data_IF_894204188320
#
_entry.id   IF_894204188320
#
_cell.length_a   1.000
_cell.length_b   1.000
_cell.length_c   1.000
_cell.angle_alpha   90.00
_cell.angle_beta   90.00
_cell.angle_gamma   90.00
#
_symmetry.space_group_name_H-M   'P 1'
#
loop_
_entity.id
_entity.type
_entity.pdbx_description
1 polymer ?
#
# COMPACT_ATOMS: atom_id res chain seq x y z
N UNK A 1 -33.64 -4.23 11.31
CA UNK A 1 -32.79 -4.81 12.20
C UNK A 1 -33.25 -6.08 12.95
N UNK A 2 -33.71 -7.60 12.42
CA UNK A 2 -34.54 -7.99 13.37
C UNK A 2 -35.06 -9.54 12.80
N UNK A 3 -34.94 -9.60 11.77
CA UNK A 3 -35.29 -10.57 10.78
C UNK A 3 -34.22 -11.59 9.99
N UNK A 4 -33.23 -10.90 9.72
CA UNK A 4 -31.93 -11.38 9.52
C UNK A 4 -31.49 -12.15 10.42
N UNK A 5 -30.93 -10.90 11.58
CA UNK A 5 -30.26 -12.13 12.85
C UNK A 5 -31.40 -13.06 13.31
N UNK A 6 -32.56 -13.30 13.22
CA UNK A 6 -32.93 -14.51 13.84
C UNK A 6 -33.15 -15.90 12.64
N UNK A 7 -33.23 -15.18 11.46
CA UNK A 7 -32.83 -16.17 10.34
C UNK A 7 -31.32 -16.90 10.37
N UNK A 8 -30.65 -16.13 10.38
CA UNK A 8 -28.99 -16.62 10.78
C UNK A 8 -28.65 -17.07 11.94
N UNK A 9 -28.97 -17.15 13.37
CA UNK A 9 -29.19 -17.78 14.14
C UNK A 9 -30.23 -19.09 14.59
N UNK A 10 -30.92 -18.41 13.77
CA UNK A 10 -31.77 -20.49 13.65
C UNK A 10 -31.11 -21.12 12.64
N UNK A 11 -30.79 -20.73 11.62
CA UNK A 11 -29.73 -21.48 10.57
C UNK A 11 -28.42 -22.03 11.08
N UNK A 12 -27.62 -21.08 11.70
CA UNK A 12 -26.17 -21.55 12.34
C UNK A 12 -26.66 -22.48 13.63
N UNK A 13 -27.78 -22.49 14.43
CA UNK A 13 -28.42 -23.32 15.51
C UNK A 13 -28.73 -24.66 15.08
N UNK A 14 -29.42 -25.00 13.56
CA UNK A 14 -29.51 -25.98 12.74
C UNK A 14 -28.81 -26.68 12.31
N UNK A 15 -27.14 -25.89 12.26
CA UNK A 15 -25.65 -26.62 11.15
C UNK A 15 -25.34 -27.62 12.21
N UNK A 16 -25.15 -29.16 11.98
CA UNK A 16 -24.24 -29.66 12.31
C UNK A 16 -22.64 -29.61 12.72
N UNK A 17 -22.30 -29.74 13.85
CA UNK A 17 -20.80 -29.27 14.27
C UNK A 17 -19.50 -29.06 13.37
N UNK A 18 -19.98 -30.73 12.50
CA UNK A 18 -18.95 -30.74 11.15
C UNK A 18 -19.12 -29.71 10.66
N UNK A 19 -20.36 -29.59 9.95
CA UNK A 19 -20.54 -28.11 8.86
C UNK A 19 -20.27 -26.89 9.01
N UNK A 20 -20.17 -26.56 10.69
CA UNK A 20 -20.14 -25.22 11.20
C UNK A 20 -18.66 -25.21 10.99
N UNK A 21 -17.22 -26.45 11.41
CA UNK A 21 -16.36 -26.28 11.23
C UNK A 21 -16.05 -25.84 9.47
N UNK A 22 -16.96 -26.97 8.84
CA UNK A 22 -16.27 -27.06 7.02
C UNK A 22 -16.31 -25.06 7.01
N UNK A 23 -17.84 -24.11 7.16
CA UNK A 23 -18.02 -23.15 6.95
C UNK A 23 -17.00 -22.33 7.70
N UNK A 24 -16.68 -22.67 8.73
CA UNK A 24 -15.35 -21.45 9.42
C UNK A 24 -13.88 -21.65 8.66
N UNK A 25 -13.94 -23.18 8.21
CA UNK A 25 -12.89 -23.07 7.42
C UNK A 25 -12.89 -22.66 6.15
N UNK A 26 -13.56 -22.75 5.47
CA UNK A 26 -13.78 -22.12 4.02
C UNK A 26 -13.50 -20.61 3.83
N UNK A 27 -14.25 -20.10 4.79
CA UNK A 27 -14.20 -18.35 5.54
C UNK A 27 -12.50 -17.66 5.54
N UNK A 28 -12.15 -18.70 6.43
CA UNK A 28 -10.81 -18.75 7.12
C UNK A 28 -9.72 -18.99 5.85
N UNK A 29 -10.36 -20.05 4.44
CA UNK A 29 -9.33 -20.09 3.38
C UNK A 29 -9.27 -18.97 2.68
N UNK A 30 -10.39 -18.05 2.47
CA UNK A 30 -11.26 -17.02 1.91
C UNK A 30 -9.91 -15.96 2.03
N UNK A 31 -10.01 -15.50 3.44
CA UNK A 31 -9.30 -14.22 4.44
C UNK A 31 -7.85 -14.65 3.98
N UNK A 32 -7.56 -15.86 4.37
CA UNK A 32 -6.08 -16.17 4.19
C UNK A 32 -5.11 -15.85 2.99
N UNK A 33 -6.03 -16.50 1.73
CA UNK A 33 -5.11 -16.41 0.30
C UNK A 33 -5.63 -14.65 0.59
N UNK A 34 -6.71 -14.01 0.48
CA UNK A 34 -6.53 -12.45 0.49
C UNK A 34 -5.24 -11.71 1.28
N UNK A 35 -5.22 -12.23 2.57
CA UNK A 35 -4.12 -12.04 3.29
C UNK A 35 -2.70 -12.27 2.69
N UNK A 36 -1.81 -13.10 1.99
CA UNK A 36 -1.38 -13.96 1.32
C UNK A 36 -1.10 -13.16 0.01
N UNK A 37 -2.23 -12.91 -0.87
CA UNK A 37 -1.76 -12.37 -1.90
C UNK A 37 -1.38 -10.83 -1.79
N UNK A 38 -1.76 -10.09 -0.30
CA UNK A 38 -0.88 -8.98 -0.16
C UNK A 38 0.41 -8.51 0.59
N UNK A 39 0.48 -9.88 1.02
CA UNK A 39 1.66 -9.82 1.54
C UNK A 39 2.90 -10.13 0.98
N UNK A 40 2.60 -11.41 -0.08
CA UNK A 40 3.23 -11.52 -1.29
C UNK A 40 3.58 -10.22 -2.15
N UNK A 41 2.78 -9.50 -2.10
CA UNK A 41 2.90 -8.41 -3.00
C UNK A 41 3.90 -7.34 -2.34
N UNK A 42 3.92 -7.06 -1.52
CA UNK A 42 4.92 -6.01 -0.04
C UNK A 42 6.60 -7.39 -0.63
N UNK A 43 6.14 -8.51 -0.23
CA UNK A 43 7.30 -9.37 -0.14
C UNK A 43 8.04 -8.94 -1.64
N UNK A 44 7.37 -9.01 -3.02
CA UNK A 44 7.52 -9.37 -4.59
C UNK A 44 8.41 -7.55 -4.79
N UNK A 45 7.57 -6.44 -4.28
CA UNK A 45 7.95 -5.29 -4.24
C UNK A 45 9.32 -4.47 -3.60
N UNK A 46 9.34 -5.05 -2.36
CA UNK A 46 10.36 -4.91 -1.09
C UNK A 46 9.79 -3.67 -0.44
N UNK A 47 8.47 -2.93 -0.93
CA UNK A 47 7.84 -1.80 0.26
C UNK A 47 6.63 -2.21 0.92
N UNK A 48 6.48 -1.90 2.09
CA UNK A 48 5.43 -1.77 2.87
C UNK A 48 4.18 -1.57 2.33
N UNK A 49 4.55 -0.45 1.27
CA UNK A 49 2.97 -0.23 0.41
C UNK A 49 3.01 -0.56 -0.84
N UNK A 50 2.84 -1.55 -1.37
CA UNK A 50 2.98 -2.01 -3.21
C UNK A 50 1.75 -0.54 -3.46
N UNK A 51 0.94 -0.48 -2.99
CA UNK A 51 0.20 0.33 -3.98
C UNK A 51 -0.66 1.40 -2.97
N UNK A 52 -0.17 2.79 -3.29
CA UNK A 52 -0.78 4.12 -2.76
C UNK A 52 -1.55 4.58 -4.01
N UNK A 53 -2.60 5.56 -3.14
CA UNK A 53 -3.22 6.64 -3.70
C UNK A 53 -2.59 7.89 -3.55
N UNK A 54 -2.66 8.93 -5.21
CA UNK A 54 -2.29 10.21 -4.73
C UNK A 54 -3.70 11.46 -4.19
N UNK A 55 -3.30 11.65 -2.89
CA UNK A 55 -3.65 12.65 -2.27
C UNK A 55 -4.20 14.21 -2.68
N UNK A 56 -3.12 14.98 -3.29
CA UNK A 56 -2.83 15.53 -3.58
C UNK A 56 -2.50 16.48 -5.08
N UNK A 57 -2.80 17.56 -5.48
CA UNK A 57 -2.30 17.89 -7.09
C UNK A 57 -0.85 18.15 -7.37
N UNK A 58 0.04 18.22 -5.97
CA UNK A 58 1.64 18.56 -5.85
C UNK A 58 2.10 17.97 -7.04
N UNK A 59 2.01 16.93 -7.65
CA UNK A 59 3.00 16.13 -8.56
C UNK A 59 2.06 16.15 -10.12
N UNK A 60 0.77 17.69 -10.11
CA UNK A 60 0.64 17.76 -11.50
C UNK A 60 1.78 18.33 -12.59
N UNK A 61 1.53 18.18 -13.84
CA UNK A 61 1.00 17.07 -14.44
C UNK A 61 1.41 15.80 -15.12
N UNK A 62 1.97 15.13 -13.88
CA UNK A 62 2.60 13.99 -14.21
C UNK A 62 1.85 12.88 -13.21
N UNK A 63 1.04 13.13 -12.46
CA UNK A 63 0.06 12.71 -11.71
C UNK A 63 -1.35 13.39 -11.21
N UNK A 64 -2.44 12.91 -10.87
CA UNK A 64 -3.25 13.63 -10.45
C UNK A 64 -3.42 12.61 -9.33
N UNK A 65 -4.95 13.79 -8.54
CA UNK A 65 -5.59 13.16 -7.42
C UNK A 65 -6.58 11.96 -8.07
N UNK A 66 -6.24 10.80 -7.22
CA UNK A 66 -7.18 9.58 -7.48
C UNK A 66 -6.36 8.53 -7.78
N UNK A 67 -5.56 8.90 -8.78
CA UNK A 67 -4.05 7.69 -9.37
C UNK A 67 -3.61 6.93 -8.21
N UNK A 68 -3.77 5.97 -8.90
CA UNK A 68 -2.84 4.39 -8.59
C UNK A 68 -1.48 4.49 -8.51
N UNK A 69 -0.96 4.65 -7.42
CA UNK A 69 0.73 4.11 -7.89
C UNK A 69 1.34 2.90 -7.16
N UNK A 70 2.06 2.13 -7.98
CA UNK A 70 2.36 0.87 -8.11
C UNK A 70 4.12 1.06 -7.39
N UNK A 71 4.25 0.85 -6.18
CA UNK A 71 5.47 1.02 -5.74
C UNK A 71 6.21 0.12 -5.76
N UNK A 72 7.58 -0.28 -6.18
CA UNK A 72 8.67 -0.90 -6.03
C UNK A 72 9.98 -0.56 -5.03
N UNK A 73 10.58 -1.14 -4.23
CA UNK A 73 11.89 -0.69 -3.54
C UNK A 73 12.85 -1.61 -4.16
N UNK A 74 13.27 -1.79 -4.66
CA UNK A 74 14.69 -2.58 -5.21
C UNK A 74 15.88 -1.75 -4.92
N UNK A 75 16.36 -2.54 -3.71
CA UNK A 75 17.62 -1.97 -2.86
C UNK A 75 19.13 -2.36 -4.08
N UNK A 76 18.88 -2.98 -5.09
CA UNK A 76 19.94 -3.16 -6.23
C UNK A 76 19.84 -2.15 -7.13
N UNK A 77 19.02 -1.48 -7.35
CA UNK A 77 18.85 0.08 -8.29
C UNK A 77 18.55 1.32 -7.78
N UNK A 78 20.07 1.87 -7.59
CA UNK A 78 19.91 3.44 -6.42
C UNK A 78 18.67 4.22 -7.43
N UNK A 79 18.34 5.06 -6.09
CA UNK A 79 17.70 6.22 -6.73
C UNK A 79 18.24 7.26 -7.18
N UNK A 80 17.95 7.85 -8.82
CA UNK A 80 18.58 8.68 -9.36
C UNK A 80 17.63 10.06 -9.63
N UNK A 81 18.50 10.82 -9.82
CA UNK A 81 17.78 12.21 -10.83
C UNK A 81 16.51 11.92 -11.61
N UNK A 82 15.18 12.61 -11.29
CA UNK A 82 14.25 12.48 -12.34
C UNK A 82 13.12 11.24 -11.61
N UNK A 83 14.03 10.11 -10.98
CA UNK A 83 12.90 9.22 -10.20
C UNK A 83 11.88 9.75 -9.16
N UNK A 84 10.84 8.96 -9.10
CA UNK A 84 9.14 9.39 -8.13
C UNK A 84 9.40 8.91 -7.02
N UNK A 85 9.89 9.44 -6.03
CA UNK A 85 10.50 8.74 -5.06
C UNK A 85 8.54 9.50 -3.38
N UNK A 86 8.54 7.71 -3.03
CA UNK A 86 7.34 7.56 -2.11
C UNK A 86 8.05 7.74 -0.75
N UNK A 87 7.74 8.62 0.62
CA UNK A 87 8.43 8.32 1.48
C UNK A 87 7.43 9.31 2.44
N UNK A 88 7.65 8.21 3.32
CA UNK A 88 7.48 8.90 5.23
C UNK A 88 7.82 9.78 5.98
N UNK A 89 7.77 10.65 6.13
CA UNK A 89 8.68 11.66 7.00
C UNK A 89 8.12 11.49 8.65
N UNK A 90 9.12 11.44 9.46
CA UNK A 90 8.78 11.16 11.09
C UNK A 90 7.72 12.22 11.65
N UNK A 91 6.82 12.55 12.18
CA UNK A 91 5.81 13.16 12.75
C UNK A 91 4.86 13.64 11.63
N UNK A 92 4.80 12.55 10.44
CA UNK A 92 3.69 12.67 9.42
C UNK A 92 3.23 11.33 9.32
N UNK A 93 1.62 11.30 9.09
CA UNK A 93 1.03 9.85 9.08
C UNK A 93 0.75 9.75 7.40
N UNK A 94 1.18 10.74 6.87
CA UNK A 94 0.42 10.38 5.12
C UNK A 94 2.01 10.74 4.55
N UNK A 95 2.48 9.65 3.42
CA UNK A 95 3.33 9.60 2.64
C UNK A 95 3.42 10.75 1.22
N UNK A 96 4.62 11.36 1.04
CA UNK A 96 4.83 12.27 0.58
C UNK A 96 4.93 11.60 -1.01
N UNK A 97 4.65 12.33 -1.71
CA UNK A 97 5.08 11.45 -3.45
C UNK A 97 5.84 12.85 -3.99
N UNK A 98 7.32 12.62 -4.60
CA UNK A 98 8.16 13.95 -4.97
C UNK A 98 8.42 13.06 -5.79
N UNK A 99 9.62 13.96 -7.13
CA UNK A 99 10.39 13.77 -7.80
C UNK A 99 11.90 14.04 -7.47
N UNK A 100 12.37 13.16 -7.42
CA UNK A 100 14.14 13.50 -7.41
C UNK A 100 14.74 14.71 -8.17
N UNK A 101 15.34 16.14 -7.70
CA UNK A 101 15.91 16.83 -8.76
C UNK A 101 17.32 16.71 -8.44
N UNK A 102 17.55 16.25 -7.44
CA UNK A 102 18.95 16.00 -7.45
C UNK A 102 19.50 15.03 -6.34
N UNK A 103 20.39 14.25 -6.40
CA UNK A 103 21.34 13.58 -5.86
C UNK A 103 22.56 14.23 -5.44
N UNK A 104 22.80 13.79 -3.88
CA UNK A 104 23.83 14.57 -3.55
C UNK A 104 24.39 13.11 -2.79
N UNK A 105 25.60 12.86 -3.51
CA UNK A 105 26.54 11.76 -2.70
C UNK A 105 27.82 12.33 -2.28
N UNK A 106 28.30 12.43 -0.68
CA UNK A 106 28.99 12.21 -0.27
C UNK A 106 30.22 10.54 -0.44
N UNK A 107 29.42 10.17 0.12
CA UNK A 107 29.59 8.49 0.89
C UNK A 107 28.72 7.70 0.07
N UNK A 108 28.97 6.63 0.35
CA UNK A 108 28.16 5.63 0.41
C UNK A 108 26.83 5.55 1.32
N UNK A 109 27.12 5.91 2.56
CA UNK A 109 26.35 6.24 3.65
C UNK A 109 25.95 7.56 4.16
N UNK A 110 26.11 8.74 3.31
CA UNK A 110 25.82 10.39 3.66
C UNK A 110 25.06 10.43 1.80
N UNK A 111 24.37 9.84 1.66
CA UNK A 111 23.63 10.08 0.20
C UNK A 111 21.66 11.36 0.39
N UNK A 112 22.49 12.19 0.42
CA UNK A 112 20.79 12.73 0.46
C UNK A 112 19.83 13.24 -1.08
N UNK A 113 18.72 13.03 -0.63
CA UNK A 113 17.85 13.41 -2.14
C UNK A 113 17.41 14.75 -2.00
N UNK A 114 17.49 15.66 -2.54
CA UNK A 114 16.78 16.53 -2.61
C UNK A 114 15.20 16.32 -4.14
N UNK A 115 13.70 16.34 -3.58
CA UNK A 115 13.35 16.27 -4.13
C UNK A 115 12.18 17.30 -4.06
N UNK A 116 11.31 17.19 -4.81
CA UNK A 116 10.19 18.47 -5.43
C UNK A 116 8.92 18.13 -6.15
N UNK A 117 7.90 18.54 -5.51
CA UNK A 117 6.68 17.91 -5.80
C UNK A 117 6.44 19.08 -7.80
N UNK A 118 5.95 18.24 -8.80
CA UNK A 118 6.41 18.82 -10.21
C UNK A 118 5.05 20.21 -10.63
N UNK A 119 4.67 20.41 -9.61
CA UNK A 119 3.43 21.55 -9.65
C UNK A 119 4.00 22.18 -8.43
N UNK A 120 5.37 22.56 -7.63
CA UNK A 120 5.82 23.69 -7.38
C UNK A 120 6.87 24.62 -8.16
N UNK A 121 5.86 25.82 -8.43
CA UNK A 121 6.82 26.56 -9.81
C UNK A 121 7.63 27.59 -9.08
N UNK A 122 8.09 27.23 -7.85
CA UNK A 122 9.11 28.05 -6.97
C UNK A 122 10.28 27.04 -6.54
#
# INVERSE_FOLDING_TARGET
MGLFDLAMFDEIRRMNFRQLIYQGLNFAMVVSSALMIWKGLMVVTGSESPIVVVLSGSMEPAFFRGDLLLLTNDQADPIRTGDITVFKIDGRDIPIVHRVIKVHEKSPQDTKFLTKGDNNQV
#
